data_IF_707031972799
#
_entry.id   IF_707031972799
#
_cell.length_a   1.000
_cell.length_b   1.000
_cell.length_c   1.000
_cell.angle_alpha   90.00
_cell.angle_beta   90.00
_cell.angle_gamma   90.00
#
_symmetry.space_group_name_H-M   'P 1'
#
loop_
_entity.id
_entity.type
_entity.pdbx_description
1 polymer ?
#
# COMPACT_ATOMS: atom_id res chain seq x y z
N UNK A 1 7.07 5.35 10.77
CA UNK A 1 7.27 4.07 12.02
C UNK A 1 5.49 4.00 12.53
N UNK A 2 4.85 3.16 12.65
CA UNK A 2 3.32 2.82 13.07
C UNK A 2 3.59 2.76 14.36
N UNK A 3 2.20 3.12 15.04
CA UNK A 3 1.34 3.17 16.49
C UNK A 3 -0.06 2.89 16.76
N UNK A 4 -0.83 3.14 17.25
CA UNK A 4 -2.29 2.23 18.04
C UNK A 4 -2.94 3.42 16.84
N UNK A 5 -2.43 4.86 17.54
CA UNK A 5 -2.80 6.04 16.79
C UNK A 5 -2.46 6.52 15.86
N UNK A 6 -1.44 6.03 14.86
CA UNK A 6 -0.74 6.62 13.66
C UNK A 6 -1.96 6.67 12.63
N UNK A 7 -2.13 7.72 12.15
CA UNK A 7 -3.20 8.03 11.17
C UNK A 7 -1.97 8.61 9.45
N UNK A 8 -2.65 8.02 8.86
CA UNK A 8 -1.77 7.80 7.31
C UNK A 8 -2.76 8.88 6.31
N UNK A 9 -2.18 9.40 5.63
CA UNK A 9 -2.55 10.41 4.67
C UNK A 9 -3.21 9.84 3.23
N UNK A 10 -3.75 9.03 2.77
CA UNK A 10 -3.86 8.44 1.37
C UNK A 10 -4.83 9.56 0.38
N UNK A 11 -4.27 9.87 -0.46
CA UNK A 11 -4.85 10.47 -1.62
C UNK A 11 -6.06 12.25 -0.67
N UNK A 12 -5.07 12.67 0.20
CA UNK A 12 -5.81 13.48 0.94
C UNK A 12 -6.87 12.95 1.98
N UNK A 13 -7.24 11.61 2.33
CA UNK A 13 -8.04 11.27 3.04
C UNK A 13 -7.00 10.61 4.54
N UNK A 14 -8.01 10.31 5.86
CA UNK A 14 -6.87 10.06 6.69
C UNK A 14 -7.43 8.56 7.09
N UNK A 15 -6.42 7.77 7.18
CA UNK A 15 -6.71 6.16 7.86
C UNK A 15 -5.74 5.89 8.86
N UNK A 16 -6.45 5.17 9.55
CA UNK A 16 -5.64 3.90 10.93
C UNK A 16 -5.50 2.82 9.65
N UNK A 17 -4.72 1.76 10.18
CA UNK A 17 -4.56 0.81 9.71
C UNK A 17 -5.68 -0.17 9.45
N UNK A 18 -6.42 0.08 10.64
CA UNK A 18 -7.80 -0.98 11.26
C UNK A 18 -8.76 -0.53 10.07
N UNK A 19 -8.96 0.43 9.70
CA UNK A 19 -9.62 1.14 9.00
C UNK A 19 -9.66 0.80 7.71
N UNK A 20 -7.97 0.72 7.16
CA UNK A 20 -7.86 0.45 5.71
C UNK A 20 -8.66 -1.34 6.00
N UNK A 21 -7.80 -1.96 6.79
CA UNK A 21 -8.01 -3.50 6.02
C UNK A 21 -9.49 -4.21 7.26
N UNK A 22 -10.29 -3.01 7.25
CA UNK A 22 -11.63 -3.98 8.05
C UNK A 22 -11.09 -5.16 9.31
N UNK A 23 -9.91 -4.99 10.09
CA UNK A 23 -9.70 -6.19 10.53
C UNK A 23 -8.48 -5.61 11.99
N UNK A 24 -8.82 -5.59 13.20
CA UNK A 24 -8.30 -4.83 14.12
C UNK A 24 -7.35 -5.90 14.40
N UNK A 25 -7.69 -7.57 13.99
CA UNK A 25 -6.37 -8.38 14.54
C UNK A 25 -5.78 -8.16 13.78
N UNK A 26 -5.79 -8.34 12.43
CA UNK A 26 -4.51 -8.14 11.25
C UNK A 26 -3.88 -6.74 12.01
N UNK A 27 -4.81 -5.72 12.05
CA UNK A 27 -4.34 -4.71 12.05
C UNK A 27 -2.88 -4.41 13.21
N UNK A 28 -3.27 -4.89 14.20
CA UNK A 28 -2.73 -4.75 15.76
C UNK A 28 -1.37 -5.69 15.54
N UNK A 29 -0.73 -6.50 14.51
CA UNK A 29 0.37 -7.55 14.09
C UNK A 29 1.66 -5.95 13.80
N UNK A 30 1.24 -4.89 13.09
CA UNK A 30 1.82 -4.23 12.31
C UNK A 30 2.06 -3.03 13.70
N UNK A 31 1.99 -2.99 14.26
CA UNK A 31 1.76 -1.81 15.98
C UNK A 31 3.33 -1.76 15.91
N UNK A 32 3.81 -0.85 15.58
CA UNK A 32 5.73 -0.30 15.67
C UNK A 32 6.25 -0.89 14.37
N UNK A 33 5.55 -0.79 12.99
CA UNK A 33 6.19 -1.40 11.59
C UNK A 33 6.25 0.08 11.27
N UNK A 34 6.50 -0.15 10.01
CA UNK A 34 6.20 0.74 8.55
C UNK A 34 5.30 0.48 8.07
N UNK A 35 4.54 1.88 7.38
CA UNK A 35 3.63 1.64 6.31
C UNK A 35 4.71 2.53 5.24
N UNK A 36 4.41 2.17 3.86
CA UNK A 36 4.86 2.60 2.64
C UNK A 36 3.66 3.17 1.92
N UNK A 37 3.71 4.21 1.75
CA UNK A 37 2.48 4.65 0.61
C UNK A 37 3.30 5.31 -0.69
N UNK A 38 2.70 4.41 -2.06
CA UNK A 38 3.25 4.71 -3.15
C UNK A 38 2.05 4.98 -4.32
N UNK A 39 2.05 6.79 -4.27
CA UNK A 39 1.00 7.30 -4.95
C UNK A 39 1.60 7.08 -6.89
N UNK A 40 0.76 6.72 -7.28
CA UNK A 40 0.89 6.88 -8.75
C UNK A 40 0.31 8.10 -9.16
N UNK A 41 0.46 8.77 -9.95
CA UNK A 41 0.00 10.07 -11.24
C UNK A 41 -0.71 9.09 -12.92
N UNK A 42 -1.42 9.74 -13.47
CA UNK A 42 -1.80 9.33 -14.06
C UNK A 42 -1.25 8.55 -15.43
N UNK A 43 -0.09 9.50 -15.48
CA UNK A 43 1.00 8.82 -16.58
C UNK A 43 2.07 8.09 -15.67
N UNK A 44 2.48 7.32 -14.52
CA UNK A 44 2.73 6.89 -14.32
C UNK A 44 2.85 5.10 -14.58
N UNK A 45 3.59 4.67 -14.62
CA UNK A 45 3.53 3.25 -14.49
C UNK A 45 2.55 2.47 -13.50
N UNK A 46 1.33 1.95 -14.68
CA UNK A 46 0.48 0.86 -13.25
C UNK A 46 0.43 -0.27 -13.19
N UNK A 47 0.98 -0.86 -13.05
CA UNK A 47 1.60 -2.25 -13.10
C UNK A 47 2.42 -2.74 -11.76
N UNK A 48 2.64 -3.57 -11.05
CA UNK A 48 2.66 -3.65 -9.38
C UNK A 48 3.15 -4.80 -9.47
N UNK A 49 4.53 -5.02 -8.57
CA UNK A 49 4.82 -6.63 -8.79
C UNK A 49 5.60 -6.90 -7.66
N UNK A 50 5.76 -8.05 -7.21
CA UNK A 50 5.61 -8.79 -6.16
C UNK A 50 7.18 -8.16 -5.23
N UNK A 51 7.26 -7.97 -3.96
CA UNK A 51 8.29 -7.54 -3.11
C UNK A 51 9.93 -8.85 -3.29
N UNK A 52 9.28 -9.16 -2.82
CA UNK A 52 10.15 -10.78 -2.51
C UNK A 52 9.70 -12.31 -3.40
N UNK A 53 10.28 -13.23 -2.50
CA UNK A 53 9.86 -14.61 -2.83
C UNK A 53 9.36 -14.74 -2.12
N UNK A 54 8.11 -15.87 -2.03
CA UNK A 54 7.40 -16.62 -1.11
C UNK A 54 5.93 -16.60 -1.49
N UNK A 55 4.75 -16.65 -0.90
CA UNK A 55 3.69 -17.31 -0.87
C UNK A 55 2.36 -16.10 -0.59
N UNK A 56 1.33 -15.83 -0.87
CA UNK A 56 0.42 -14.97 -1.02
C UNK A 56 -1.06 -15.24 -0.33
N UNK A 57 -1.36 -15.01 0.57
CA UNK A 57 -3.31 -14.77 0.69
C UNK A 57 -4.28 -15.13 -0.57
N UNK A 58 -5.24 -15.47 -0.18
CA UNK A 58 -6.21 -15.01 -1.30
C UNK A 58 -6.30 -13.12 -1.13
N UNK A 59 -7.11 -13.18 -2.31
CA UNK A 59 -7.28 -11.27 -2.01
C UNK A 59 -8.53 -11.16 -1.43
N UNK A 60 -7.98 -9.93 -0.95
CA UNK A 60 -10.03 -9.35 0.30
C UNK A 60 -10.06 -8.17 -0.41
N UNK A 61 -11.10 -8.11 -0.89
CA UNK A 61 -11.78 -7.04 -1.92
C UNK A 61 -12.52 -6.40 -0.51
N UNK A 62 -12.25 -4.86 -0.50
CA UNK A 62 -13.01 -4.09 0.40
C UNK A 62 -13.93 -3.52 -0.23
N UNK A 63 -15.16 -3.32 -1.00
CA UNK A 63 -16.34 -2.37 -1.20
C UNK A 63 -15.87 -1.17 -0.63
N UNK A 64 -15.99 -0.14 -1.54
CA UNK A 64 -15.91 1.21 -1.52
C UNK A 64 -16.59 2.26 -2.28
N UNK A 65 -17.16 3.33 -1.96
CA UNK A 65 -17.49 4.21 -3.07
C UNK A 65 -16.51 4.42 -3.91
N UNK A 66 -16.99 4.81 -5.43
CA UNK A 66 -16.15 5.49 -6.25
C UNK A 66 -16.60 6.86 -6.34
N UNK A 67 -15.88 7.80 -5.83
CA UNK A 67 -16.19 9.32 -5.79
C UNK A 67 -15.27 9.93 -6.47
N UNK A 68 -15.87 10.94 -7.46
CA UNK A 68 -14.86 11.91 -8.17
C UNK A 68 -13.48 13.16 -7.56
N UNK A 69 -12.55 12.89 -7.96
CA UNK A 69 -11.58 13.38 -7.67
C UNK A 69 -11.38 14.78 -7.75
N UNK A 70 -12.94 15.63 -8.28
CA UNK A 70 -12.47 16.85 -8.56
C UNK A 70 -12.29 17.56 -6.98
N UNK A 71 -11.04 18.51 -7.14
CA UNK A 71 -10.55 19.69 -6.47
C UNK A 71 -11.67 19.93 -5.63
N UNK A 72 -12.26 20.67 -6.22
CA UNK A 72 -14.08 21.63 -5.88
C UNK A 72 -14.66 20.56 -4.90
N UNK A 73 -14.68 19.21 -4.60
CA UNK A 73 -15.29 18.36 -3.88
C UNK A 73 -14.80 17.80 -2.79
N UNK A 74 -12.89 17.78 -3.15
CA UNK A 74 -12.48 17.52 -2.05
C UNK A 74 -12.18 18.33 -0.89
N UNK A 75 -12.90 20.22 -0.65
CA UNK A 75 -12.71 20.61 -0.07
C UNK A 75 -14.14 20.55 0.92
N UNK A 76 -14.76 19.96 0.38
CA UNK A 76 -16.36 19.33 1.15
C UNK A 76 -16.92 18.42 1.59
N UNK A 77 -15.86 17.38 1.60
CA UNK A 77 -16.32 16.07 1.78
C UNK A 77 -15.29 15.08 1.36
N UNK A 78 -15.22 14.58 3.24
CA UNK A 78 -14.63 13.01 3.36
C UNK A 78 -14.28 12.24 2.73
N UNK A 79 -13.93 12.35 1.15
CA UNK A 79 -14.51 11.55 -0.54
C UNK A 79 -13.73 10.44 -0.03
N UNK A 80 -12.29 10.49 0.17
CA UNK A 80 -11.42 9.38 0.48
C UNK A 80 -11.89 8.13 1.23
N UNK A 81 -12.63 8.06 2.77
CA UNK A 81 -13.07 7.49 3.51
C UNK A 81 -12.69 6.25 2.89
N UNK A 82 -13.53 6.22 1.55
CA UNK A 82 -14.46 5.29 0.95
C UNK A 82 -14.17 4.40 -0.67
N UNK A 83 -12.86 4.64 -0.76
CA UNK A 83 -12.50 3.88 -1.96
C UNK A 83 -12.23 2.68 -2.04
N UNK A 84 -13.05 1.89 -3.08
CA UNK A 84 -12.64 0.38 -3.13
C UNK A 84 -10.85 -0.09 -3.00
N UNK A 85 -10.69 -0.98 -2.35
CA UNK A 85 -9.26 -1.61 -2.31
C UNK A 85 -9.38 -3.21 -1.82
N UNK A 86 -8.12 -3.66 -2.22
CA UNK A 86 -7.83 -4.88 -2.54
C UNK A 86 -6.56 -4.99 -1.67
N UNK A 87 -6.17 -6.31 -0.82
CA UNK A 87 -5.50 -6.54 -0.14
C UNK A 87 -5.18 -8.02 0.32
N UNK A 88 -3.91 -8.20 0.11
CA UNK A 88 -3.34 -9.73 0.40
C UNK A 88 -2.29 -9.51 1.67
N UNK A 89 -1.61 -10.56 2.36
CA UNK A 89 -1.08 -10.30 3.36
C UNK A 89 0.09 -11.76 2.07
N UNK A 90 1.24 -11.17 1.98
CA UNK A 90 2.54 -11.92 1.41
C UNK A 90 3.16 -12.46 2.17
N UNK A 91 3.43 -13.54 2.77
CA UNK A 91 4.56 -14.44 3.09
C UNK A 91 5.75 -14.23 2.70
N UNK A 92 6.86 -13.58 3.06
CA UNK A 92 7.89 -12.98 2.13
C UNK A 92 8.78 -14.04 3.03
N UNK A 93 9.91 -14.26 2.00
CA UNK A 93 11.17 -15.18 2.79
C UNK A 93 12.28 -13.72 3.74
N UNK A 94 12.44 -12.91 3.69
CA UNK A 94 12.90 -11.49 4.06
C UNK A 94 12.31 -11.11 4.59
N UNK A 95 11.12 -10.68 4.59
CA UNK A 95 10.66 -9.30 5.07
C UNK A 95 9.05 -9.47 6.03
N UNK A 96 9.15 -10.97 6.52
CA UNK A 96 8.05 -11.55 7.15
C UNK A 96 6.61 -11.51 6.57
N UNK A 97 5.67 -10.81 7.41
CA UNK A 97 4.19 -10.85 6.60
C UNK A 97 3.85 -9.67 6.28
N UNK A 98 3.81 -9.10 5.20
CA UNK A 98 3.45 -8.17 4.16
C UNK A 98 2.07 -7.89 3.97
N UNK A 99 1.11 -6.71 4.20
CA UNK A 99 0.39 -6.13 3.81
C UNK A 99 0.58 -5.59 2.36
N UNK A 100 0.13 -5.97 1.52
CA UNK A 100 -0.08 -5.07 0.58
C UNK A 100 -1.59 -5.11 -0.38
N UNK A 101 -1.77 -3.78 -0.45
CA UNK A 101 -2.79 -3.17 -1.09
C UNK A 101 -2.70 -2.46 -2.01
N UNK A 102 -3.62 -2.44 -2.39
CA UNK A 102 -3.84 -1.48 -3.88
C UNK A 102 -5.49 -0.69 -3.68
N UNK A 103 -5.12 0.22 -4.07
CA UNK A 103 -6.41 1.46 -3.45
C UNK A 103 -7.01 1.94 -4.56
N UNK A 104 -7.77 1.46 -4.96
CA UNK A 104 -8.53 2.39 -6.53
C UNK A 104 -8.72 4.12 -6.18
N UNK A 105 -8.84 4.53 -7.71
CA UNK A 105 -9.34 5.70 -7.47
C UNK A 105 -10.53 6.16 -8.39
N UNK A 106 -11.50 7.23 -8.48
CA UNK A 106 -12.52 7.25 -9.41
C UNK A 106 -12.57 6.99 -10.66
N UNK A 107 -11.38 7.19 -11.57
CA UNK A 107 -10.72 7.08 -12.77
C UNK A 107 -10.10 5.83 -13.02
N UNK A 108 -10.01 4.69 -11.64
CA UNK A 108 -9.66 3.54 -11.94
C UNK A 108 -10.39 2.80 -11.91
N UNK A 109 -11.07 2.32 -13.17
CA UNK A 109 -12.16 1.32 -13.22
C UNK A 109 -11.58 -0.13 -12.65
N UNK A 110 -10.55 -0.57 -12.70
CA UNK A 110 -10.43 -2.22 -11.76
C UNK A 110 -9.07 -1.98 -11.29
N UNK A 111 -9.03 -2.83 -10.14
CA UNK A 111 -7.61 -3.23 -9.80
C UNK A 111 -8.05 -4.55 -9.94
N UNK A 112 -6.72 -4.87 -11.02
CA UNK A 112 -6.79 -6.88 -11.43
C UNK A 112 -5.76 -7.36 -10.82
N UNK A 113 -5.75 -8.06 -9.42
CA UNK A 113 -4.90 -8.99 -9.31
C UNK A 113 -4.54 -9.91 -10.03
N UNK A 114 -3.85 -10.64 -10.62
CA UNK A 114 -3.44 -11.65 -11.26
C UNK A 114 -3.98 -13.21 -10.71
N UNK A 115 -3.35 -13.49 -9.43
CA UNK A 115 -3.69 -14.61 -8.76
C UNK A 115 -4.41 -14.36 -7.38
N UNK A 116 -4.89 -15.34 -6.89
CA UNK A 116 -5.65 -15.75 -5.73
C UNK A 116 -4.55 -16.27 -4.59
N UNK A 117 -4.39 -17.36 -3.96
CA UNK A 117 -3.64 -18.31 -3.25
C UNK A 117 -2.67 -18.51 -4.26
N UNK A 118 -1.57 -17.94 -4.05
CA UNK A 118 0.32 -18.19 -5.05
C UNK A 118 1.25 -18.13 -4.28
N UNK A 119 2.33 -18.87 -5.29
CA UNK A 119 3.74 -18.99 -4.68
C UNK A 119 4.30 -17.80 -6.11
N UNK A 120 4.95 -17.35 -5.81
CA UNK A 120 5.50 -15.91 -6.34
C UNK A 120 6.87 -15.61 -6.22
N UNK A 121 7.55 -15.00 -6.97
CA UNK A 121 9.11 -14.56 -7.24
C UNK A 121 9.39 -13.08 -7.22
N UNK A 122 10.22 -12.54 -6.66
CA UNK A 122 10.56 -11.21 -6.28
C UNK A 122 10.48 -10.55 -8.01
N UNK A 123 9.88 -9.35 -8.46
CA UNK A 123 10.16 -8.72 -9.19
C UNK A 123 8.83 -9.03 -10.08
N UNK A 124 7.98 -10.38 -10.18
CA UNK A 124 7.53 -11.21 -11.20
C UNK A 124 5.83 -10.17 -10.63
N UNK A 125 4.87 -9.84 -11.83
CA UNK A 125 4.09 -8.94 -11.59
C UNK A 125 2.97 -9.64 -11.24
N UNK A 126 2.49 -8.89 -9.93
CA UNK A 126 1.13 -9.03 -9.16
C UNK A 126 0.00 -8.66 -9.58
N UNK A 127 -0.28 -7.62 -10.80
CA UNK A 127 -1.39 -7.08 -10.94
C UNK A 127 -1.12 -5.28 -11.88
N UNK A 128 -2.30 -4.95 -11.92
CA UNK A 128 -2.35 -3.94 -13.03
C UNK A 128 -3.52 -2.95 -12.07
N UNK A 129 -2.97 -1.56 -12.69
CA UNK A 129 -4.53 -0.81 -12.01
C UNK A 129 -5.18 -0.27 -13.75
N UNK A 130 -6.88 -0.57 -13.96
CA UNK A 130 -7.34 -0.21 -15.13
C UNK A 130 -7.49 1.25 -14.96
N UNK A 131 -6.83 2.25 -15.72
CA UNK A 131 -7.42 3.78 -15.94
C UNK A 131 -6.95 4.52 -14.29
N UNK A 132 -6.14 5.38 -14.67
CA UNK A 132 -6.33 7.14 -13.84
C UNK A 132 -5.17 6.66 -12.00
N UNK A 133 -5.24 7.62 -11.78
CA UNK A 133 -4.58 7.37 -10.55
C UNK A 133 -4.56 6.62 -9.66
N UNK A 134 -3.57 6.18 -8.60
CA UNK A 134 -3.77 5.23 -7.83
C UNK A 134 -2.57 4.90 -6.73
N UNK A 135 -3.23 4.01 -6.09
CA UNK A 135 -1.86 4.61 -4.64
C UNK A 135 -1.81 2.79 -4.04
N UNK A 136 -0.46 2.18 -4.11
CA UNK A 136 -0.56 1.05 -3.45
C UNK A 136 0.22 1.33 -2.10
N UNK A 137 -0.34 0.38 -1.15
CA UNK A 137 0.61 0.71 0.67
C UNK A 137 0.49 -0.55 0.78
N UNK A 138 2.20 -0.69 1.26
CA UNK A 138 2.88 -1.70 1.49
C UNK A 138 2.90 -1.77 3.25
N UNK A 139 2.67 -2.70 4.01
CA UNK A 139 2.47 -2.57 5.71
C UNK A 139 3.50 -3.69 5.97
N UNK A 140 4.34 -2.94 6.63
CA UNK A 140 5.75 -4.53 7.56
C UNK A 140 5.07 -4.20 8.93
N UNK A 141 5.44 -5.59 9.58
CA UNK A 141 5.63 -5.50 10.65
C UNK A 141 6.98 -4.69 11.70
N UNK A 142 6.81 -5.02 12.94
CA UNK A 142 7.82 -4.49 13.23
C UNK A 142 9.32 -5.23 13.32
N UNK A 143 10.55 -4.26 12.86
CA UNK A 143 12.02 -4.76 12.98
C UNK A 143 12.14 -5.51 11.28
N UNK A 144 11.10 -5.44 10.43
CA UNK A 144 11.48 -6.37 9.54
C UNK A 144 11.94 -5.79 8.70
N UNK A 145 12.08 -4.44 8.53
CA UNK A 145 12.43 -3.25 7.11
C UNK A 145 13.09 -2.44 7.72
N UNK A 146 14.07 -1.78 6.99
CA UNK A 146 14.89 -0.81 7.52
C UNK A 146 14.77 0.07 5.69
N UNK A 147 13.68 1.19 5.83
CA UNK A 147 13.59 2.06 4.65
C UNK A 147 14.39 2.88 4.58
N UNK A 148 14.91 3.40 3.51
CA UNK A 148 15.87 3.85 2.72
C UNK A 148 15.91 5.68 3.56
N UNK A 149 17.27 6.35 3.95
CA UNK A 149 17.23 7.59 4.80
C UNK A 149 16.51 8.63 4.40
N UNK A 150 16.83 8.94 2.59
CA UNK A 150 16.09 9.55 2.23
C UNK A 150 14.57 9.63 2.52
N UNK A 151 13.97 8.56 1.99
CA UNK A 151 12.72 7.96 2.29
C UNK A 151 12.47 8.42 3.50
N UNK A 152 12.63 7.99 4.40
CA UNK A 152 12.82 8.99 5.75
C UNK A 152 12.78 10.24 5.89
N UNK A 153 13.73 10.52 5.70
CA UNK A 153 13.89 11.77 5.85
C UNK A 153 12.72 13.00 5.03
N UNK A 154 12.68 12.98 3.93
CA UNK A 154 11.84 13.59 3.04
C UNK A 154 10.02 13.09 3.86
N UNK A 155 10.00 11.91 4.12
CA UNK A 155 8.38 11.76 4.75
C UNK A 155 8.66 12.72 5.59
N UNK A 156 9.63 12.43 7.11
CA UNK A 156 9.67 13.36 8.04
C UNK A 156 9.46 14.96 7.74
N UNK A 157 9.69 15.57 6.60
CA UNK A 157 9.53 16.93 6.00
C UNK A 157 8.23 17.38 6.00
N UNK A 158 7.57 16.21 5.11
CA UNK A 158 6.16 16.06 4.56
C UNK A 158 6.41 15.99 3.23
N UNK A 159 7.33 15.80 2.51
CA UNK A 159 7.68 15.55 1.43
C UNK A 159 7.46 14.23 0.83
N UNK A 160 6.96 14.00 -0.60
CA UNK A 160 7.29 12.69 -1.09
C UNK A 160 8.87 12.76 -2.09
N UNK A 161 8.91 11.51 -1.98
CA UNK A 161 10.10 10.73 -2.50
C UNK A 161 10.09 9.88 -3.50
N UNK A 162 10.43 10.86 -4.94
CA UNK A 162 10.63 10.45 -6.67
C UNK A 162 10.73 8.68 -5.95
N UNK A 163 10.42 7.37 -6.75
CA UNK A 163 10.85 6.62 -6.72
C UNK A 163 10.77 5.75 -7.99
N UNK A 164 11.35 5.02 -8.75
CA UNK A 164 11.28 4.15 -10.07
C UNK A 164 10.85 2.84 -10.02
N UNK A 165 9.84 2.26 -10.71
CA UNK A 165 9.73 0.75 -10.79
C UNK A 165 10.98 -0.27 -10.74
N UNK A 166 10.59 -1.03 -9.37
CA UNK A 166 11.69 -1.62 -9.14
C UNK A 166 13.29 -1.13 -8.55
N UNK A 167 12.85 0.06 -7.76
CA UNK A 167 13.66 0.88 -7.27
C UNK A 167 13.93 0.33 -5.77
N UNK A 168 14.75 0.44 -5.17
CA UNK A 168 15.13 -0.25 -3.59
C UNK A 168 14.14 0.90 -2.48
N UNK A 169 13.95 0.52 -1.97
CA UNK A 169 12.97 1.89 -0.64
C UNK A 169 13.92 1.12 0.82
N UNK A 170 13.82 -0.03 0.98
CA UNK A 170 14.20 -0.65 2.24
C UNK A 170 15.39 -1.81 1.99
N UNK A 171 15.52 -2.43 2.77
CA UNK A 171 16.49 -3.77 3.04
C UNK A 171 15.72 -4.14 4.24
N UNK A 172 15.80 -5.70 4.28
CA UNK A 172 15.48 -6.86 5.53
C UNK A 172 16.34 -5.98 6.16
N UNK A 173 16.04 -6.65 7.58
CA UNK A 173 16.58 -6.57 8.87
C UNK A 173 17.00 -7.80 9.11
N UNK A 174 18.45 -8.25 8.96
CA UNK A 174 19.06 -9.29 8.52
C UNK A 174 18.43 -9.90 10.30
N UNK A 175 17.81 -11.16 10.65
CA UNK A 175 17.50 -11.77 11.78
C UNK A 175 18.91 -12.13 12.21
N UNK A 176 19.41 -11.41 13.08
CA UNK A 176 20.68 -11.07 14.14
C UNK A 176 19.70 -12.41 15.18
#
# INVERSE_FOLDING_TARGET
KINKKSIFQIKNSLYRISDLLKNDFIARRYDGGYCFIYRLEVDDYHRYCYIDDGTKTDNIFIKGELHTVNPIALKKYNVYKRNSREYTILHTDNFGDVVHMEVGALCVGKICNHHNEYYFSKGEEKGMFQFGGSTIVQIFEKNKIIPDKDIIINSKNGFETIVHYGEKTGTATSNI
#
